data_IF_062597990496
#
_entry.id   IF_062597990496
#
_cell.length_a   1.000
_cell.length_b   1.000
_cell.length_c   1.000
_cell.angle_alpha   90.00
_cell.angle_beta   90.00
_cell.angle_gamma   90.00
#
_symmetry.space_group_name_H-M   'P 1'
#
loop_
_entity.id
_entity.type
_entity.pdbx_description
1 polymer ?
#
# COMPACT_ATOMS: atom_id res chain seq x y z
N UNK A 1 -7.82 -23.21 -14.25
CA UNK A 1 -6.82 -23.49 -15.06
C UNK A 1 -5.53 -23.05 -14.38
N UNK A 2 -5.38 -23.06 -13.76
CA UNK A 2 -3.95 -23.20 -12.70
C UNK A 2 -4.46 -23.07 -11.39
N UNK A 3 -4.24 -24.53 -11.28
CA UNK A 3 -4.04 -24.81 -9.62
C UNK A 3 -3.17 -25.64 -9.13
N UNK A 4 -2.24 -25.11 -8.64
CA UNK A 4 -1.18 -25.79 -8.09
C UNK A 4 -2.08 -26.60 -7.26
N UNK A 5 -1.95 -28.34 -7.22
CA UNK A 5 -2.61 -28.93 -6.23
C UNK A 5 -1.15 -29.52 -5.40
N UNK A 6 -0.75 -29.00 -4.65
CA UNK A 6 0.49 -29.38 -3.51
C UNK A 6 -0.54 -30.16 -2.86
N UNK A 7 -0.04 -31.96 -3.10
CA UNK A 7 -0.51 -32.70 -2.42
C UNK A 7 0.59 -33.46 -1.35
N UNK A 8 0.38 -32.90 -0.34
CA UNK A 8 0.97 -32.98 0.94
C UNK A 8 1.27 -35.19 0.90
N UNK A 9 2.20 -35.82 0.87
CA UNK A 9 2.55 -37.08 2.07
C UNK A 9 2.00 -37.16 3.16
N UNK A 10 1.07 -37.96 3.19
CA UNK A 10 0.74 -38.53 4.69
C UNK A 10 2.07 -39.24 5.39
N UNK A 11 2.35 -38.85 5.95
CA UNK A 11 3.39 -39.30 7.34
C UNK A 11 2.50 -40.23 8.18
N UNK A 12 2.12 -41.53 7.47
CA UNK A 12 2.29 -43.00 8.49
C UNK A 12 3.13 -43.53 9.56
N UNK A 13 2.76 -43.10 10.62
CA UNK A 13 3.48 -44.22 11.32
C UNK A 13 3.40 -44.96 11.92
N UNK A 14 4.29 -46.38 11.15
CA UNK A 14 4.85 -47.71 11.80
C UNK A 14 5.98 -48.34 11.89
N UNK A 15 6.29 -48.66 13.14
CA UNK A 15 7.48 -49.15 13.27
C UNK A 15 8.29 -50.17 13.08
N UNK A 16 9.42 -50.71 13.50
CA UNK A 16 10.23 -51.67 14.10
C UNK A 16 11.14 -52.92 12.60
N UNK A 17 12.36 -52.60 12.98
CA UNK A 17 13.45 -53.47 12.69
C UNK A 17 14.12 -54.06 11.56
N UNK A 18 15.09 -53.97 11.24
CA UNK A 18 16.45 -55.15 10.56
C UNK A 18 16.19 -55.19 9.41
N UNK A 19 17.99 -54.80 8.93
CA UNK A 19 18.19 -55.84 7.51
C UNK A 19 18.58 -54.54 6.74
N UNK A 20 19.89 -55.01 6.78
CA UNK A 20 21.43 -54.95 6.14
C UNK A 20 20.64 -55.58 4.09
N UNK A 21 20.33 -54.30 3.45
CA UNK A 21 20.49 -54.75 2.14
C UNK A 21 21.06 -53.55 0.71
N UNK A 22 22.25 -53.30 0.98
CA UNK A 22 22.34 -52.57 -0.35
C UNK A 22 21.62 -52.73 -1.75
N UNK A 23 20.71 -52.40 -2.06
CA UNK A 23 20.26 -52.10 -3.26
C UNK A 23 20.22 -50.80 -3.45
N UNK A 24 21.00 -50.46 -5.05
CA UNK A 24 20.47 -49.45 -5.68
C UNK A 24 19.43 -49.05 -5.93
N UNK A 25 19.11 -48.02 -5.48
CA UNK A 25 18.00 -47.63 -5.83
C UNK A 25 18.01 -46.50 -6.57
N UNK A 26 17.33 -46.94 -7.95
CA UNK A 26 17.18 -46.00 -9.42
C UNK A 26 16.16 -44.85 -8.68
N UNK A 27 16.62 -43.72 -8.52
CA UNK A 27 16.04 -42.79 -8.45
C UNK A 27 15.05 -42.42 -9.93
N UNK A 28 14.03 -42.84 -10.27
CA UNK A 28 12.75 -42.48 -10.70
C UNK A 28 12.74 -41.39 -11.01
N UNK A 29 13.78 -40.00 -12.05
CA UNK A 29 12.93 -38.81 -12.05
C UNK A 29 11.62 -38.76 -13.22
N UNK A 30 11.02 -38.33 -11.86
CA UNK A 30 9.66 -37.95 -12.31
C UNK A 30 9.75 -36.84 -13.24
N UNK A 31 9.40 -37.52 -14.65
CA UNK A 31 9.81 -36.83 -16.21
C UNK A 31 8.34 -35.55 -16.11
N UNK A 32 8.73 -34.78 -15.35
CA UNK A 32 7.95 -33.32 -15.48
C UNK A 32 7.69 -33.20 -17.34
N UNK A 33 7.03 -33.78 -17.18
CA UNK A 33 6.00 -33.01 -18.47
C UNK A 33 5.73 -32.08 -18.60
N UNK A 34 6.67 -30.79 -18.88
CA UNK A 34 6.43 -29.40 -19.21
C UNK A 34 4.89 -29.25 -20.46
N UNK A 35 3.71 -29.16 -19.43
CA UNK A 35 2.78 -29.01 -20.43
C UNK A 35 2.54 -27.88 -20.99
N UNK A 36 2.86 -28.05 -22.40
CA UNK A 36 2.81 -26.95 -23.58
C UNK A 36 2.05 -25.80 -23.54
N UNK A 37 2.22 -24.77 -23.03
CA UNK A 37 1.30 -23.32 -22.83
C UNK A 37 0.62 -23.30 -24.28
N UNK A 38 -0.11 -23.19 -25.15
CA UNK A 38 -0.73 -22.53 -26.09
C UNK A 38 -1.56 -21.58 -25.95
N UNK A 39 -1.15 -20.70 -26.52
CA UNK A 39 -1.59 -19.14 -26.24
C UNK A 39 -2.95 -19.34 -27.24
N UNK A 40 -4.00 -19.15 -27.32
CA UNK A 40 -4.86 -19.08 -28.29
C UNK A 40 -4.97 -17.66 -29.02
N UNK A 41 -5.67 -17.64 -29.90
CA UNK A 41 -5.81 -16.31 -31.10
C UNK A 41 -7.28 -15.39 -29.93
N UNK A 42 -6.45 -14.20 -29.87
CA UNK A 42 -7.51 -12.95 -29.37
C UNK A 42 -8.63 -13.39 -29.97
N UNK A 43 -10.09 -13.45 -28.90
CA UNK A 43 -11.05 -13.20 -29.21
C UNK A 43 -11.64 -11.96 -30.13
N UNK A 44 -12.21 -11.82 -31.26
CA UNK A 44 -12.62 -10.75 -32.04
C UNK A 44 -13.32 -9.72 -30.98
N UNK A 45 -13.93 -9.35 -30.11
CA UNK A 45 -14.45 -8.73 -29.43
C UNK A 45 -13.34 -7.88 -28.56
N UNK A 46 -12.07 -8.49 -28.56
CA UNK A 46 -11.03 -7.68 -27.87
C UNK A 46 -10.91 -6.63 -27.86
N UNK A 47 -11.00 -6.11 -29.23
CA UNK A 47 -10.62 -4.52 -29.05
C UNK A 47 -11.96 -3.61 -28.39
N UNK A 48 -12.73 -4.47 -28.65
CA UNK A 48 -13.89 -3.02 -27.90
C UNK A 48 -13.91 -3.59 -26.25
N UNK A 49 -13.90 -4.89 -26.21
CA UNK A 49 -13.76 -4.84 -24.57
C UNK A 49 -12.57 -4.36 -23.99
N UNK A 50 -11.28 -4.56 -24.57
CA UNK A 50 -10.32 -3.76 -23.84
C UNK A 50 -9.98 -2.36 -24.81
N UNK A 51 -11.38 -1.51 -24.82
CA UNK A 51 -10.58 0.15 -25.38
C UNK A 51 -10.88 0.96 -24.49
N UNK A 52 -9.82 1.77 -24.30
CA UNK A 52 -9.95 2.79 -23.30
C UNK A 52 -11.36 3.17 -22.44
N UNK A 53 -12.29 3.10 -23.35
CA UNK A 53 -13.62 3.62 -22.96
C UNK A 53 -13.70 3.11 -22.44
N UNK A 54 -13.75 1.80 -22.46
CA UNK A 54 -14.17 1.06 -21.17
C UNK A 54 -13.81 -0.14 -20.17
N UNK A 55 -12.65 0.28 -20.42
CA UNK A 55 -11.34 0.17 -19.51
C UNK A 55 -11.43 1.09 -17.97
N UNK A 56 -12.21 1.51 -18.56
CA UNK A 56 -12.43 3.75 -17.46
C UNK A 56 -13.26 3.12 -16.41
N UNK A 57 -14.00 1.67 -16.89
CA UNK A 57 -14.99 1.31 -15.64
C UNK A 57 -14.68 -0.15 -15.08
N UNK A 58 -15.02 -0.27 -13.84
CA UNK A 58 -14.64 -1.35 -13.14
C UNK A 58 -15.28 -3.02 -14.21
N UNK A 59 -16.25 -2.74 -14.55
CA UNK A 59 -16.86 -3.49 -15.33
C UNK A 59 -16.10 -4.13 -15.99
N UNK A 60 -15.77 -2.93 -17.12
CA UNK A 60 -15.32 -3.16 -18.51
C UNK A 60 -13.64 -3.43 -17.95
N UNK A 61 -12.81 -2.97 -17.15
CA UNK A 61 -11.37 -3.22 -16.90
C UNK A 61 -11.59 -5.00 -16.44
N UNK A 62 -12.55 -5.29 -16.06
CA UNK A 62 -12.87 -7.03 -15.65
C UNK A 62 -12.75 -7.86 -16.58
N UNK A 63 -13.88 -7.12 -17.41
CA UNK A 63 -14.05 -7.84 -18.52
C UNK A 63 -12.65 -8.15 -19.69
N UNK A 64 -12.02 -6.95 -19.40
CA UNK A 64 -10.73 -6.66 -20.61
C UNK A 64 -9.43 -7.78 -19.84
N UNK A 65 -9.66 -8.21 -18.61
CA UNK A 65 -8.80 -8.95 -17.69
C UNK A 65 -8.91 -10.16 -17.89
N UNK A 66 -10.09 -10.69 -17.96
CA UNK A 66 -10.52 -11.87 -18.45
C UNK A 66 -10.35 -12.63 -19.56
N UNK A 67 -10.06 -11.86 -20.52
CA UNK A 67 -10.25 -11.85 -21.80
C UNK A 67 -8.98 -11.77 -22.03
N UNK A 68 -8.01 -11.27 -21.66
CA UNK A 68 -6.86 -11.15 -21.89
C UNK A 68 -5.90 -12.19 -21.14
N UNK A 69 -6.51 -12.98 -20.47
CA UNK A 69 -5.85 -14.00 -19.42
C UNK A 69 -5.03 -14.73 -20.08
N UNK A 70 -5.22 -15.18 -21.47
CA UNK A 70 -4.69 -16.30 -21.53
C UNK A 70 -3.13 -15.79 -22.58
N UNK A 71 -3.10 -14.10 -22.73
CA UNK A 71 -1.80 -13.94 -23.07
C UNK A 71 -0.80 -13.08 -21.47
N UNK A 72 -1.67 -13.49 -20.87
CA UNK A 72 -0.52 -13.39 -19.09
C UNK A 72 1.49 -13.95 -19.23
N UNK A 73 0.99 -15.42 -20.17
CA UNK A 73 2.35 -15.59 -20.29
C UNK A 73 3.28 -14.85 -20.90
N UNK A 74 2.66 -14.05 -22.27
CA UNK A 74 2.83 -13.10 -23.08
C UNK A 74 4.01 -12.13 -22.29
N UNK A 75 3.70 -11.61 -21.33
CA UNK A 75 4.32 -10.59 -20.46
C UNK A 75 5.07 -11.13 -19.20
N UNK A 76 4.41 -12.28 -18.96
CA UNK A 76 5.81 -12.63 -17.94
C UNK A 76 7.42 -13.59 -18.93
N UNK A 77 6.63 -13.32 -20.25
CA UNK A 77 7.86 -13.79 -20.63
C UNK A 77 7.92 -15.44 -20.84
N UNK A 78 7.15 -16.01 -20.08
CA UNK A 78 7.28 -17.63 -20.33
C UNK A 78 7.12 -18.23 -21.01
N UNK A 79 6.04 -17.48 -21.72
CA UNK A 79 5.75 -18.29 -23.63
C UNK A 79 6.53 -18.02 -24.74
N UNK A 80 7.61 -17.91 -24.24
CA UNK A 80 8.89 -17.49 -25.45
C UNK A 80 10.08 -18.58 -25.04
N UNK A 81 10.05 -19.41 -24.10
CA UNK A 81 11.01 -19.84 -23.87
C UNK A 81 11.50 -21.37 -24.72
N UNK A 82 10.89 -22.06 -26.09
CA UNK A 82 11.21 -23.05 -26.42
C UNK A 82 12.00 -22.66 -28.10
N UNK A 83 13.05 -22.86 -27.82
CA UNK A 83 14.14 -22.44 -29.02
C UNK A 83 14.56 -24.14 -28.95
N UNK A 84 13.82 -25.25 -28.65
CA UNK A 84 14.39 -26.80 -29.03
C UNK A 84 13.52 -27.48 -30.47
N UNK A 85 13.92 -28.01 -31.03
CA UNK A 85 13.35 -27.98 -32.55
C UNK A 85 12.20 -28.58 -32.25
N UNK A 86 11.50 -29.90 -31.25
CA UNK A 86 10.43 -30.30 -31.82
C UNK A 86 9.12 -29.36 -31.72
N UNK A 87 9.39 -28.48 -30.86
CA UNK A 87 8.20 -27.74 -30.33
C UNK A 87 8.17 -25.60 -31.04
N UNK A 88 9.42 -25.99 -31.98
CA UNK A 88 9.23 -24.55 -32.44
C UNK A 88 7.99 -23.91 -32.90
N UNK A 89 6.75 -24.56 -33.53
CA UNK A 89 5.66 -24.16 -34.36
C UNK A 89 4.49 -23.62 -33.19
N UNK A 90 4.93 -24.35 -32.12
CA UNK A 90 4.44 -23.52 -30.68
C UNK A 90 4.49 -22.55 -30.42
N UNK A 91 6.08 -22.28 -30.45
CA UNK A 91 6.58 -21.17 -30.30
C UNK A 91 6.81 -20.39 -30.81
N UNK A 92 6.18 -20.30 -32.28
CA UNK A 92 5.71 -19.30 -33.65
C UNK A 92 4.28 -18.89 -33.37
N UNK A 93 3.69 -19.83 -33.42
CA UNK A 93 2.05 -19.46 -32.51
C UNK A 93 2.08 -18.32 -31.81
N UNK A 94 2.40 -18.85 -30.42
CA UNK A 94 1.90 -18.53 -29.61
C UNK A 94 2.91 -16.84 -29.75
N UNK A 95 4.50 -16.65 -30.63
CA UNK A 95 4.62 -15.42 -30.79
C UNK A 95 3.96 -14.50 -31.75
N UNK A 96 3.31 -15.30 -32.45
CA UNK A 96 2.05 -14.51 -33.34
C UNK A 96 0.89 -14.47 -32.66
N UNK A 97 0.31 -14.93 -31.64
CA UNK A 97 -0.69 -14.70 -31.18
C UNK A 97 -0.45 -13.71 -30.09
N UNK A 98 0.90 -13.70 -29.15
CA UNK A 98 1.12 -12.54 -28.06
C UNK A 98 1.35 -11.30 -29.07
N UNK A 99 1.55 -10.83 -29.84
CA UNK A 99 1.74 -9.87 -31.00
C UNK A 99 0.51 -9.17 -31.19
N UNK A 100 -0.90 -10.09 -30.99
CA UNK A 100 -2.22 -9.66 -31.40
C UNK A 100 -2.70 -9.05 -29.59
N UNK A 101 -2.11 -9.87 -29.12
CA UNK A 101 -2.83 -9.18 -27.57
C UNK A 101 -2.36 -8.09 -27.12
N UNK A 102 -0.66 -7.80 -27.54
CA UNK A 102 -0.02 -6.65 -27.08
C UNK A 102 -0.91 -5.40 -27.16
N UNK A 103 -1.00 -4.90 -27.81
CA UNK A 103 -1.48 -3.31 -28.38
C UNK A 103 -2.83 -2.87 -27.39
N UNK A 104 -3.98 -4.45 -26.89
CA UNK A 104 -5.21 -4.43 -26.33
C UNK A 104 -5.02 -4.67 -24.99
N UNK A 105 -3.77 -5.67 -24.22
CA UNK A 105 -3.84 -6.00 -23.23
C UNK A 105 -2.80 -5.29 -22.28
N UNK A 106 -2.29 -3.98 -22.99
CA UNK A 106 -1.33 -3.69 -22.08
C UNK A 106 -1.97 -2.36 -21.09
N UNK A 107 -3.40 -2.42 -21.41
CA UNK A 107 -4.01 -1.66 -20.70
C UNK A 107 -4.34 -2.25 -19.67
N UNK A 108 -4.15 -3.88 -18.97
CA UNK A 108 -4.21 -4.24 -17.88
C UNK A 108 -3.18 -4.73 -17.33
N UNK A 109 -1.79 -5.29 -18.64
CA UNK A 109 -0.60 -5.67 -17.75
C UNK A 109 0.64 -4.47 -17.99
N UNK A 110 0.44 -3.76 -18.48
CA UNK A 110 1.88 -2.34 -18.62
C UNK A 110 2.48 -3.13 -19.98
N UNK A 111 2.90 -2.22 -20.71
CA UNK A 111 3.77 -2.50 -22.09
C UNK A 111 4.23 -4.21 -21.71
N UNK A 112 4.26 -4.63 -22.89
CA UNK A 112 4.97 -5.78 -23.06
C UNK A 112 6.69 -5.56 -23.56
N UNK A 113 7.24 -6.50 -23.19
CA UNK A 113 8.83 -6.38 -23.55
C UNK A 113 8.99 -6.47 -24.72
N UNK A 114 9.69 -5.93 -25.30
CA UNK A 114 9.80 -6.08 -26.45
C UNK A 114 10.20 -7.44 -27.17
N UNK A 115 9.37 -8.07 -28.07
CA UNK A 115 9.36 -9.75 -28.43
C UNK A 115 10.93 -9.37 -29.04
N UNK A 116 11.54 -10.50 -28.73
CA UNK A 116 13.30 -10.41 -30.25
C UNK A 116 12.55 -10.65 -31.02
N UNK A 117 12.69 -9.88 -32.17
CA UNK A 117 12.89 -9.70 -33.62
C UNK A 117 14.29 -10.97 -34.10
N UNK A 118 13.46 -11.93 -34.44
CA UNK A 118 14.55 -13.25 -35.32
C UNK A 118 15.30 -12.07 -35.98
N UNK A 119 16.73 -11.92 -34.95
CA UNK A 119 17.59 -11.30 -35.84
C UNK A 119 18.93 -11.85 -35.56
N UNK A 120 19.55 -11.88 -37.01
CA UNK A 120 20.79 -12.52 -37.27
C UNK A 120 22.00 -12.02 -36.85
N UNK A 121 21.69 -10.99 -35.73
CA UNK A 121 23.22 -9.92 -35.39
C UNK A 121 23.45 -9.98 -33.81
N UNK A 122 24.86 -10.03 -34.56
CA UNK A 122 25.81 -10.59 -32.92
C UNK A 122 25.52 -9.18 -31.72
N UNK A 123 24.92 -9.99 -30.83
CA UNK A 123 25.03 -9.79 -29.03
C UNK A 123 24.93 -8.11 -28.76
N UNK A 124 24.67 -7.59 -28.42
CA UNK A 124 24.22 -6.47 -27.70
C UNK A 124 23.95 -7.78 -26.35
N UNK A 125 24.49 -7.58 -24.90
CA UNK A 125 24.65 -8.43 -23.86
C UNK A 125 23.21 -8.19 -23.08
N UNK A 126 22.62 -9.23 -23.58
CA UNK A 126 20.61 -8.72 -23.35
C UNK A 126 20.73 -9.46 -21.68
N UNK A 127 20.87 -8.12 -20.47
CA UNK A 127 20.51 -8.54 -19.27
C UNK A 127 19.16 -8.88 -19.29
N UNK A 128 18.73 -10.42 -18.85
CA UNK A 128 17.63 -10.60 -18.97
C UNK A 128 16.58 -10.20 -17.47
N UNK A 129 15.63 -9.14 -18.11
CA UNK A 129 14.98 -8.57 -17.26
C UNK A 129 14.26 -9.65 -16.51
N UNK A 130 14.38 -9.64 -15.35
CA UNK A 130 14.24 -10.57 -14.55
C UNK A 130 12.78 -9.86 -13.85
N UNK A 131 12.13 -10.61 -13.82
CA UNK A 131 9.99 -10.55 -14.08
C UNK A 131 9.92 -10.69 -11.96
N UNK A 132 9.63 -9.72 -11.36
CA UNK A 132 9.92 -9.90 -9.96
C UNK A 132 8.32 -9.96 -9.74
N UNK A 133 7.99 -11.31 -9.04
CA UNK A 133 6.24 -11.57 -8.57
C UNK A 133 5.90 -10.17 -7.75
N UNK A 134 4.98 -9.84 -7.73
CA UNK A 134 3.72 -8.75 -7.08
C UNK A 134 3.66 -9.87 -5.56
N UNK A 135 4.02 -8.80 -4.47
CA UNK A 135 4.09 -9.28 -3.20
C UNK A 135 2.33 -10.11 -2.91
N UNK A 136 2.39 -10.33 -1.75
CA UNK A 136 0.99 -10.53 -1.42
C UNK A 136 0.53 -9.68 -1.03
N UNK A 137 -0.59 -9.31 -1.36
CA UNK A 137 -1.43 -8.22 -0.06
C UNK A 137 -1.74 -7.47 0.51
N UNK A 138 -1.48 -8.63 1.79
CA UNK A 138 -1.15 -8.63 3.00
C UNK A 138 0.58 -8.82 4.01
N UNK A 139 1.31 -8.34 2.92
CA UNK A 139 3.11 -7.96 2.94
C UNK A 139 2.95 -7.13 3.98
N UNK A 140 2.24 -5.37 4.03
CA UNK A 140 2.12 -4.65 5.32
C UNK A 140 2.32 -5.28 6.53
N UNK A 141 0.81 -6.23 6.83
CA UNK A 141 0.02 -6.83 8.48
C UNK A 141 1.19 -7.66 8.66
N UNK A 142 1.47 -8.94 7.69
CA UNK A 142 2.53 -9.59 8.05
C UNK A 142 4.41 -9.13 8.54
N UNK A 143 4.45 -8.32 7.66
CA UNK A 143 5.54 -7.81 7.88
C UNK A 143 6.14 -6.28 8.54
N UNK A 144 4.45 -6.23 9.44
CA UNK A 144 4.72 -4.91 10.79
C UNK A 144 5.84 -4.79 11.85
N UNK A 145 6.99 -4.13 11.97
CA UNK A 145 7.65 -4.37 13.01
C UNK A 145 7.46 -4.68 14.17
N UNK A 146 5.96 -4.44 14.54
CA UNK A 146 5.30 -4.45 15.74
C UNK A 146 4.47 -5.52 15.69
N UNK A 147 4.47 -6.56 14.87
CA UNK A 147 3.25 -7.68 14.95
C UNK A 147 4.23 -9.07 14.46
N UNK A 148 5.04 -8.71 14.28
CA UNK A 148 5.95 -9.67 13.21
C UNK A 148 6.25 -11.45 13.71
N UNK A 149 5.13 -12.35 13.19
CA UNK A 149 6.39 -13.55 13.04
C UNK A 149 7.35 -13.89 12.09
N UNK A 150 8.37 -13.42 12.12
CA UNK A 150 9.68 -13.10 11.18
C UNK A 150 9.63 -14.67 10.13
N UNK A 151 9.15 -15.55 10.63
CA UNK A 151 8.75 -16.72 9.63
C UNK A 151 8.06 -16.33 8.93
N UNK A 152 6.64 -16.16 8.89
CA UNK A 152 5.43 -16.01 7.80
C UNK A 152 6.05 -14.47 6.73
N UNK A 153 6.85 -13.82 7.29
CA UNK A 153 7.62 -12.76 6.75
C UNK A 153 8.52 -12.89 6.01
N UNK A 154 9.46 -13.55 6.04
CA UNK A 154 10.58 -14.05 5.45
C UNK A 154 10.27 -15.20 3.72
N UNK A 155 8.70 -15.62 4.50
CA UNK A 155 8.38 -16.37 3.32
C UNK A 155 7.71 -15.60 2.19
N UNK A 156 7.26 -14.31 2.34
CA UNK A 156 6.48 -13.46 1.78
C UNK A 156 7.87 -12.57 0.99
N UNK A 157 8.49 -12.38 1.88
CA UNK A 157 9.73 -11.84 0.68
C UNK A 157 10.53 -12.33 0.00
N UNK A 158 10.84 -13.67 0.30
CA UNK A 158 11.68 -14.60 -0.20
C UNK A 158 11.02 -14.65 -1.96
N UNK A 159 10.12 -14.36 -2.46
CA UNK A 159 9.68 -14.08 -4.06
C UNK A 159 10.19 -12.62 -4.68
N UNK A 160 10.67 -11.47 -3.79
CA UNK A 160 11.32 -10.31 -4.08
C UNK A 160 12.63 -9.70 -3.44
N UNK A 161 13.73 -10.93 -2.88
CA UNK A 161 14.15 -10.71 -2.00
C UNK A 161 15.62 -10.05 -3.12
N UNK A 162 15.83 -10.29 -4.77
CA UNK A 162 16.20 -9.28 -5.66
C UNK A 162 15.96 -7.67 -5.03
N UNK A 163 14.78 -7.95 -4.95
CA UNK A 163 14.46 -6.08 -4.82
C UNK A 163 15.09 -5.96 -3.76
N UNK A 164 15.44 -6.32 -2.61
CA UNK A 164 16.29 -5.68 -1.27
C UNK A 164 17.90 -6.07 -1.58
N UNK A 165 18.45 -6.27 -2.79
CA UNK A 165 19.88 -5.79 -3.20
C UNK A 165 19.80 -4.98 -3.29
N UNK A 166 21.39 -4.24 -3.03
CA UNK A 166 21.56 -3.09 -3.59
C UNK A 166 22.14 -3.06 -5.36
N UNK A 167 21.15 -1.40 -5.41
CA UNK A 167 21.01 -1.45 -6.76
C UNK A 167 22.18 -1.43 -7.76
N UNK A 168 23.79 -1.68 -7.66
CA UNK A 168 24.52 -1.88 -8.14
C UNK A 168 25.10 -3.19 -7.92
N UNK A 169 24.21 -4.16 -6.64
CA UNK A 169 24.44 -5.88 -7.14
C UNK A 169 24.14 -5.91 -8.17
N UNK A 170 24.62 -7.40 -8.98
CA UNK A 170 24.58 -8.06 -10.09
C UNK A 170 23.22 -8.80 -9.62
N UNK A 171 22.75 -9.07 -8.71
CA UNK A 171 21.95 -10.24 -8.33
C UNK A 171 20.26 -8.83 -7.95
N UNK A 172 20.75 -7.21 -8.03
CA UNK A 172 19.04 -6.91 -8.13
C UNK A 172 18.32 -6.83 -9.40
N UNK A 173 17.20 -7.00 -8.68
CA UNK A 173 16.32 -7.26 -9.87
C UNK A 173 15.27 -5.85 -9.86
N UNK A 174 16.37 -4.54 -9.39
CA UNK A 174 15.36 -3.56 -9.02
C UNK A 174 15.26 -2.55 -10.59
N UNK A 175 16.40 -2.79 -11.70
CA UNK A 175 16.02 -1.79 -12.97
C UNK A 175 14.56 -2.53 -13.83
N UNK A 176 13.72 -1.69 -14.13
CA UNK A 176 12.89 -1.97 -14.65
C UNK A 176 11.62 -2.88 -14.04
N UNK A 177 11.89 -2.96 -12.35
CA UNK A 177 10.62 -3.24 -11.82
C UNK A 177 10.53 -2.43 -10.25
N UNK A 178 10.80 -1.00 -10.82
CA UNK A 178 10.97 -0.51 -9.54
C UNK A 178 9.47 -0.37 -8.68
N UNK A 179 8.74 -0.08 -9.61
CA UNK A 179 6.76 -0.03 -8.70
C UNK A 179 6.71 -1.67 -8.29
N UNK A 180 7.12 -2.45 -8.74
CA UNK A 180 7.07 -4.10 -7.99
C UNK A 180 7.69 -4.14 -6.51
N UNK A 181 9.19 -3.59 -6.78
CA UNK A 181 10.06 -3.61 -5.89
C UNK A 181 10.05 -2.88 -4.82
N UNK A 182 9.22 -1.54 -4.90
CA UNK A 182 8.51 -0.63 -3.96
C UNK A 182 7.47 -1.29 -2.92
N UNK A 183 6.99 -2.02 -3.74
CA UNK A 183 5.79 -3.08 -2.85
C UNK A 183 6.19 -4.00 -1.74
N UNK A 184 7.96 -4.56 -2.23
CA UNK A 184 8.42 -5.36 -0.88
C UNK A 184 8.94 -4.76 0.08
N UNK A 185 9.39 -2.87 0.49
CA UNK A 185 9.63 -2.12 0.99
C UNK A 185 8.90 -2.75 2.66
N UNK A 186 8.17 -3.71 2.91
CA UNK A 186 8.03 -4.18 4.46
C UNK A 186 8.88 -4.76 4.63
N UNK A 187 9.63 -5.66 3.95
CA UNK A 187 10.31 -6.99 4.20
C UNK A 187 12.12 -6.35 4.36
N UNK A 188 12.43 -5.20 4.10
CA UNK A 188 13.62 -4.45 4.54
C UNK A 188 14.09 -4.38 5.85
N UNK A 189 13.24 -4.90 7.07
CA UNK A 189 13.53 -5.07 8.14
C UNK A 189 13.83 -6.50 8.54
N UNK A 190 13.92 -7.19 7.67
CA UNK A 190 13.87 -9.05 7.81
C UNK A 190 15.09 -8.68 7.13
N UNK A 191 15.45 -7.98 6.10
CA UNK A 191 17.14 -8.58 5.11
C UNK A 191 18.18 -7.95 6.39
N UNK A 192 17.80 -6.88 7.00
CA UNK A 192 18.67 -6.15 8.03
C UNK A 192 19.15 -6.86 9.17
N UNK A 193 17.87 -8.59 9.60
CA UNK A 193 18.37 -8.79 11.06
C UNK A 193 19.04 -9.96 10.89
N UNK A 194 19.00 -10.51 9.56
CA UNK A 194 19.59 -11.81 9.83
C UNK A 194 20.84 -12.29 9.46
N UNK A 195 21.41 -10.88 8.97
CA UNK A 195 23.31 -11.78 8.63
C UNK A 195 23.90 -11.22 10.12
N UNK A 196 23.08 -10.32 10.86
CA UNK A 196 23.95 -9.56 12.03
C UNK A 196 23.99 -10.89 13.20
N UNK A 197 24.00 -12.11 12.84
CA UNK A 197 24.73 -12.92 13.81
C UNK A 197 26.04 -12.64 14.72
N UNK A 198 26.25 -12.00 15.36
CA UNK A 198 26.81 -11.85 16.55
C UNK A 198 27.62 -10.25 15.92
N UNK A 199 27.38 -9.31 15.47
CA UNK A 199 27.82 -7.99 16.16
C UNK A 199 27.22 -7.31 16.66
N UNK A 200 27.91 -6.75 17.66
CA UNK A 200 27.08 -5.83 18.88
C UNK A 200 25.48 -4.97 18.50
N UNK A 201 24.58 -5.31 19.56
CA UNK A 201 23.94 -4.58 19.43
C UNK A 201 23.73 -3.38 19.07
N UNK A 202 24.77 -2.29 19.50
CA UNK A 202 25.30 -1.00 18.60
C UNK A 202 25.15 -0.70 17.46
N UNK A 203 25.45 -1.83 16.14
CA UNK A 203 25.37 -1.64 15.15
C UNK A 203 24.12 -1.31 14.74
N UNK A 204 22.93 -1.84 15.19
CA UNK A 204 21.69 -1.93 14.49
C UNK A 204 20.57 -0.95 14.88
N UNK A 205 21.35 0.13 15.16
CA UNK A 205 20.65 1.75 14.94
C UNK A 205 21.38 2.78 14.60
N UNK A 206 22.12 2.19 13.75
CA UNK A 206 22.83 3.35 12.19
C UNK A 206 21.88 3.03 11.53
N UNK A 207 21.07 4.37 11.25
CA UNK A 207 20.52 4.94 9.81
C UNK A 207 21.23 4.88 9.06
N UNK A 208 20.70 4.34 7.54
CA UNK A 208 21.52 4.56 6.57
C UNK A 208 21.33 5.63 5.73
N UNK A 209 22.54 6.41 5.06
CA UNK A 209 22.70 7.42 4.96
C UNK A 209 22.43 7.78 3.68
N UNK A 210 21.11 8.76 3.49
CA UNK A 210 20.28 8.87 2.52
C UNK A 210 20.90 9.84 1.32
N UNK A 211 20.04 9.64 0.04
CA UNK A 211 20.54 10.41 -1.10
C UNK A 211 19.93 11.90 -0.85
N UNK A 212 20.73 12.83 -0.32
CA UNK A 212 20.28 14.18 0.23
C UNK A 212 19.97 14.84 -1.39
N UNK A 213 20.06 15.06 -2.67
CA UNK A 213 19.89 15.39 -3.30
C UNK A 213 18.64 15.01 -3.77
N UNK A 214 18.06 13.48 -3.35
CA UNK A 214 16.66 12.88 -3.78
C UNK A 214 15.67 13.33 -2.62
N UNK A 215 16.29 13.17 -1.66
CA UNK A 215 15.59 13.49 -0.43
C UNK A 215 15.06 15.13 -0.47
N UNK A 216 15.73 16.43 -0.82
CA UNK A 216 15.46 17.49 -0.96
C UNK A 216 14.23 17.54 -1.85
N UNK A 217 14.44 16.73 -3.28
CA UNK A 217 13.64 16.75 -4.50
C UNK A 217 12.30 16.00 -4.10
N UNK A 218 12.19 15.14 -3.67
CA UNK A 218 10.82 14.40 -3.32
C UNK A 218 10.55 14.43 -1.98
N UNK A 219 11.06 14.96 -0.71
CA UNK A 219 10.80 14.97 0.23
C UNK A 219 9.99 16.77 0.43
N UNK A 220 10.83 17.63 -0.32
CA UNK A 220 9.97 18.94 -0.67
C UNK A 220 8.91 19.07 -0.07
N UNK A 221 8.42 20.10 0.78
CA UNK A 221 6.99 20.19 0.79
C UNK A 221 5.58 20.50 -0.13
N UNK A 222 6.75 21.46 -1.20
CA UNK A 222 6.07 21.57 -2.29
C UNK A 222 6.15 20.17 -3.40
N UNK A 223 6.57 19.16 -3.41
CA UNK A 223 6.76 18.22 -4.08
C UNK A 223 6.17 17.35 -3.61
N UNK A 224 5.62 17.21 -2.23
CA UNK A 224 4.83 16.25 -1.55
C UNK A 224 2.98 16.15 -1.57
N UNK A 225 2.83 17.82 -1.80
CA UNK A 225 1.42 18.50 -1.69
C UNK A 225 1.06 18.67 -3.27
N UNK A 226 2.32 18.64 -4.71
CA UNK A 226 1.96 18.73 -5.95
C UNK A 226 1.56 17.20 -6.49
N UNK A 227 2.41 15.90 -5.76
CA UNK A 227 2.61 14.66 -6.36
C UNK A 227 1.99 13.76 -4.67
N UNK A 228 1.14 12.85 -5.45
CA UNK A 228 0.97 11.00 -4.25
C UNK A 228 2.31 10.55 -4.60
N UNK A 229 2.97 10.18 -5.59
CA UNK A 229 3.87 9.57 -5.68
C UNK A 229 5.43 10.18 -5.11
N UNK A 230 5.10 11.55 -5.01
CA UNK A 230 6.20 12.16 -4.56
C UNK A 230 6.35 12.11 -2.46
N UNK A 231 5.04 11.83 -2.00
CA UNK A 231 4.55 11.96 -1.38
C UNK A 231 4.79 10.37 -0.68
N UNK A 232 4.71 9.21 -1.47
CA UNK A 232 4.93 7.62 -1.32
C UNK A 232 6.60 7.86 -1.24
N UNK A 233 7.00 8.45 -2.94
CA UNK A 233 8.64 7.95 -2.81
C UNK A 233 9.19 8.68 -1.23
N UNK A 234 8.70 10.07 -0.73
CA UNK A 234 9.47 10.30 0.19
C UNK A 234 8.97 9.68 1.63
N UNK A 235 8.19 9.10 2.00
CA UNK A 235 7.82 8.38 3.30
C UNK A 235 9.03 6.89 2.99
N UNK A 236 9.06 6.66 2.18
CA UNK A 236 9.76 5.30 1.69
C UNK A 236 11.38 5.55 1.95
N UNK A 237 12.17 7.00 1.31
CA UNK A 237 12.62 7.26 1.90
C UNK A 237 13.15 7.50 3.55
N UNK A 238 12.17 7.64 3.86
CA UNK A 238 12.12 8.43 5.23
C UNK A 238 12.07 7.11 6.21
N UNK A 239 11.45 6.39 5.54
CA UNK A 239 11.71 4.86 6.80
C UNK A 239 12.97 4.26 6.93
N UNK A 240 13.82 4.45 6.17
CA UNK A 240 15.63 4.18 6.32
C UNK A 240 15.93 4.97 7.61
N UNK A 241 15.28 5.99 7.57
CA UNK A 241 16.19 6.84 8.74
C UNK A 241 15.26 7.45 9.99
N UNK A 242 13.62 6.20 10.27
CA UNK A 242 12.80 6.54 10.91
C UNK A 242 13.26 6.88 12.57
N UNK A 243 14.28 6.41 12.49
CA UNK A 243 14.95 6.03 14.06
C UNK A 243 15.28 7.46 14.28
N UNK A 244 15.88 8.29 13.20
CA UNK A 244 15.93 10.18 13.74
C UNK A 244 15.18 10.86 13.91
N UNK A 245 14.01 10.68 13.46
CA UNK A 245 12.92 11.70 13.87
C UNK A 245 11.37 10.84 14.79
N UNK A 246 11.79 9.08 15.00
CA UNK A 246 10.98 9.05 16.07
C UNK A 246 11.17 9.50 17.65
N UNK A 247 9.75 9.72 17.80
CA UNK A 247 10.02 10.01 19.87
C UNK A 247 10.27 8.64 20.79
N UNK A 248 9.77 7.27 19.95
CA UNK A 248 9.83 6.86 21.23
C UNK A 248 11.34 5.59 21.13
N UNK A 249 11.69 5.50 19.83
CA UNK A 249 13.04 4.99 18.73
C UNK A 249 14.35 5.65 18.62
N UNK A 250 14.31 6.56 18.92
CA UNK A 250 15.54 7.63 18.86
C UNK A 250 17.11 6.94 18.83
N UNK A 251 17.56 6.95 17.53
CA UNK A 251 18.67 6.95 17.01
C UNK A 251 19.65 8.05 16.95
N UNK A 252 18.82 9.17 17.81
CA UNK A 252 19.67 10.49 17.45
C UNK A 252 20.93 10.42 18.91
N UNK A 253 22.00 9.90 18.38
CA UNK A 253 22.85 9.93 19.23
C UNK A 253 24.25 11.05 18.45
N UNK A 254 25.12 10.89 19.33
CA UNK A 254 26.50 11.52 19.11
C UNK A 254 27.23 10.93 17.92
N UNK A 255 26.62 9.44 17.12
CA UNK A 255 27.35 8.80 16.65
C UNK A 255 26.99 8.86 15.24
N UNK A 256 25.31 9.36 15.64
CA UNK A 256 24.11 9.22 14.38
C UNK A 256 23.63 10.28 14.26
N UNK A 257 24.28 11.80 14.70
CA UNK A 257 23.93 13.14 14.25
C UNK A 257 24.08 13.26 12.70
N UNK A 258 25.31 13.18 12.51
CA UNK A 258 25.22 13.74 10.90
C UNK A 258 24.45 13.23 9.95
N UNK A 259 23.98 11.45 10.21
CA UNK A 259 23.22 11.11 9.46
C UNK A 259 22.04 11.74 9.42
N UNK A 260 21.47 11.26 11.02
CA UNK A 260 20.09 12.24 10.63
C UNK A 260 20.14 13.64 10.76
N UNK A 261 20.79 14.49 10.51
CA UNK A 261 20.48 15.68 10.04
C UNK A 261 19.91 16.05 8.54
N UNK A 262 20.72 14.68 7.72
CA UNK A 262 20.32 14.30 6.36
C UNK A 262 18.70 14.05 5.99
N UNK A 263 18.31 13.22 7.11
CA UNK A 263 16.71 13.37 7.52
C UNK A 263 15.44 14.20 7.94
N UNK A 264 16.36 15.38 8.28
CA UNK A 264 15.67 16.61 8.11
C UNK A 264 14.52 16.72 7.75
N UNK A 265 14.63 16.48 6.08
CA UNK A 265 13.40 16.76 5.16
C UNK A 265 12.20 15.43 5.72
N UNK A 266 12.42 14.44 6.39
CA UNK A 266 11.77 13.77 6.71
C UNK A 266 10.41 14.44 7.77
N UNK A 267 11.04 15.59 8.59
CA UNK A 267 10.23 15.62 9.66
C UNK A 267 8.35 16.08 9.40
N UNK A 268 8.47 16.20 7.72
CA UNK A 268 7.12 16.68 7.15
C UNK A 268 6.03 15.73 7.04
N UNK A 269 6.55 13.99 7.48
CA UNK A 269 6.05 13.16 8.05
C UNK A 269 5.42 12.90 9.03
N UNK A 270 6.29 13.54 9.99
CA UNK A 270 6.11 12.99 11.57
C UNK A 270 4.90 13.66 12.35
N UNK A 271 4.57 15.25 11.46
CA UNK A 271 3.87 16.04 11.72
C UNK A 271 4.54 16.94 12.95
N UNK A 272 5.64 16.79 13.55
CA UNK A 272 6.23 17.10 14.80
C UNK A 272 6.97 18.34 14.08
N UNK A 273 6.49 19.69 14.64
CA UNK A 273 7.21 20.58 14.72
C UNK A 273 8.09 21.03 15.60
N UNK A 274 9.38 20.53 16.16
CA UNK A 274 10.38 21.56 16.71
C UNK A 274 10.95 22.31 16.55
N UNK A 275 9.19 23.52 16.79
CA UNK A 275 10.04 24.81 17.38
C UNK A 275 10.25 24.62 18.60
N UNK A 276 11.42 24.50 19.39
CA UNK A 276 11.86 25.08 20.70
C UNK A 276 11.81 26.53 20.94
N UNK A 277 11.11 27.30 21.60
CA UNK A 277 11.34 28.12 22.36
C UNK A 277 11.16 27.85 23.40
N UNK A 278 12.48 27.53 24.38
CA UNK A 278 12.20 27.20 25.85
C UNK A 278 11.51 28.00 26.73
N UNK A 279 10.98 27.76 28.12
CA UNK A 279 12.11 27.31 29.28
C UNK A 279 11.90 25.99 29.65
N UNK A 280 13.27 25.92 30.12
CA UNK A 280 14.14 24.92 31.73
C UNK A 280 14.54 23.39 31.12
N UNK A 281 16.04 23.82 30.74
CA UNK A 281 17.08 22.72 31.16
C UNK A 281 17.16 21.13 29.94
N UNK A 282 17.76 21.13 29.03
CA UNK A 282 19.25 20.70 28.50
C UNK A 282 19.31 20.85 27.49
N UNK A 283 20.65 21.01 26.90
CA UNK A 283 21.82 20.99 25.83
C UNK A 283 21.42 19.46 25.02
N UNK A 284 21.59 19.77 23.63
CA UNK A 284 22.78 20.19 22.75
C UNK A 284 22.06 21.06 21.58
N UNK A 285 22.60 21.94 21.01
CA UNK A 285 22.21 22.38 19.71
C UNK A 285 23.05 21.95 18.28
N UNK A 286 22.74 22.17 17.33
CA UNK A 286 23.37 23.44 15.81
C UNK A 286 22.10 24.43 15.48
N UNK A 287 22.11 25.51 15.49
CA UNK A 287 21.25 26.06 14.69
C UNK A 287 21.44 26.46 13.21
N UNK A 288 21.30 26.58 12.49
CA UNK A 288 21.18 27.78 10.94
C UNK A 288 20.37 29.08 10.93
N UNK A 289 20.50 30.29 11.76
CA UNK A 289 19.66 31.25 11.42
C UNK A 289 19.11 31.90 9.73
N UNK A 290 17.88 32.33 9.78
CA UNK A 290 17.75 33.65 9.16
C UNK A 290 16.17 33.86 8.88
N UNK A 291 15.49 34.40 10.05
CA UNK A 291 14.00 35.30 9.82
C UNK A 291 12.78 34.42 9.60
N UNK A 292 11.61 34.63 10.14
CA UNK A 292 11.45 35.48 11.62
C UNK A 292 9.75 35.34 11.32
N UNK A 293 9.35 35.21 11.81
CA UNK A 293 7.82 35.46 12.48
C UNK A 293 7.18 34.55 13.59
N UNK A 294 6.89 34.55 15.07
CA UNK A 294 6.69 33.63 15.73
C UNK A 294 5.00 33.30 15.45
N UNK A 295 4.33 32.83 14.90
CA UNK A 295 3.31 32.22 15.92
C UNK A 295 2.60 31.19 14.34
N UNK A 296 3.23 30.12 14.51
CA UNK A 296 2.27 28.86 13.41
C UNK A 296 1.77 27.43 14.38
N UNK A 297 0.47 27.69 14.20
CA UNK A 297 -0.43 26.53 14.95
C UNK A 297 -0.52 25.38 13.74
N UNK A 298 -0.79 24.25 14.79
CA UNK A 298 -0.95 22.80 13.83
C UNK A 298 -1.62 23.06 12.43
N UNK A 299 -1.57 22.62 11.32
CA UNK A 299 -2.45 22.60 10.08
C UNK A 299 -3.08 21.14 10.18
N UNK A 300 -4.67 21.47 10.32
CA UNK A 300 -5.26 19.97 9.77
C UNK A 300 -5.55 19.72 8.60
N UNK A 301 -4.85 18.52 8.78
CA UNK A 301 -4.38 17.54 7.51
C UNK A 301 -5.80 17.67 6.65
N UNK A 302 -5.87 17.63 5.48
CA UNK A 302 -7.24 17.58 4.40
C UNK A 302 -7.96 15.70 4.95
N UNK A 303 -8.58 15.73 4.37
CA UNK A 303 -9.22 14.46 4.29
C UNK A 303 -8.68 13.69 3.46
N UNK A 304 -8.69 12.30 3.39
CA UNK A 304 -8.57 11.33 2.20
C UNK A 304 -9.04 11.72 1.17
N UNK A 305 -8.92 11.72 -0.13
CA UNK A 305 -9.96 11.94 -0.70
C UNK A 305 -11.09 10.71 -1.08
N UNK A 306 -11.04 9.47 -0.59
CA UNK A 306 -12.01 8.56 -0.16
C UNK A 306 -12.31 8.30 1.06
N UNK A 307 -12.64 9.42 2.28
CA UNK A 307 -12.93 9.28 3.43
C UNK A 307 -14.65 8.93 3.92
N UNK A 308 -15.11 8.91 2.45
CA UNK A 308 -16.60 8.52 2.11
C UNK A 308 -16.49 6.86 2.34
N UNK A 309 -15.46 6.58 1.12
CA UNK A 309 -15.55 5.02 1.18
C UNK A 309 -15.07 4.77 2.27
N UNK A 310 -13.74 4.90 2.96
CA UNK A 310 -13.73 4.43 3.77
C UNK A 310 -14.24 4.00 5.47
N UNK A 311 -15.05 5.44 5.34
CA UNK A 311 -16.33 5.33 6.53
C UNK A 311 -17.27 5.20 5.97
N UNK A 312 -17.91 4.67 5.13
CA UNK A 312 -19.13 3.64 4.56
C UNK A 312 -19.97 2.90 5.61
N UNK A 313 -20.74 2.73 5.51
CA UNK A 313 -21.77 2.02 6.57
C UNK A 313 -21.01 0.48 6.07
N UNK A 314 -20.96 0.27 5.06
CA UNK A 314 -20.50 -1.25 5.16
C UNK A 314 -19.19 -1.60 5.51
N UNK A 315 -18.32 -0.67 5.71
CA UNK A 315 -16.84 -0.82 6.16
C UNK A 315 -17.21 -0.86 7.36
N UNK A 316 -18.21 -0.14 7.74
CA UNK A 316 -17.94 0.23 9.67
C UNK A 316 -19.04 -0.91 10.04
N UNK A 317 -19.33 -2.34 9.76
CA UNK A 317 -19.70 -3.51 10.15
C UNK A 317 -18.26 -4.51 10.31
N UNK A 318 -17.25 -4.26 9.35
CA UNK A 318 -16.20 -4.91 9.44
C UNK A 318 -15.35 -4.10 10.75
N UNK A 319 -15.03 -5.12 11.04
CA UNK A 319 -13.96 -4.41 12.72
C UNK A 319 -12.85 -3.93 11.91
N UNK A 320 -11.48 -4.40 11.08
CA UNK A 320 -10.80 -3.95 10.82
C UNK A 320 -11.15 -2.64 9.50
N UNK A 321 -11.89 -2.90 9.34
CA UNK A 321 -11.80 -1.21 8.19
C UNK A 321 -12.90 -0.09 9.16
N UNK A 322 -13.56 -0.49 10.18
CA UNK A 322 -13.84 0.22 11.47
C UNK A 322 -12.66 0.96 11.74
N UNK A 323 -12.07 0.43 12.85
CA UNK A 323 -10.80 0.72 13.03
C UNK A 323 -9.66 1.87 12.47
N UNK A 324 -10.22 1.73 10.95
CA UNK A 324 -8.98 2.18 9.74
C UNK A 324 -9.69 3.27 9.61
N UNK A 325 -11.27 3.69 9.53
CA UNK A 325 -12.25 4.62 9.64
C UNK A 325 -11.95 5.46 10.69
N UNK A 326 -11.80 5.10 11.85
CA UNK A 326 -11.36 5.72 13.43
C UNK A 326 -9.90 6.37 13.22
N UNK A 327 -9.31 5.90 12.73
CA UNK A 327 -7.63 6.30 12.42
C UNK A 327 -7.88 7.38 11.56
N UNK A 328 -8.28 7.62 10.75
CA UNK A 328 -8.22 8.42 9.77
C UNK A 328 -9.16 9.98 10.09
N UNK A 329 -10.24 9.54 11.52
CA UNK A 329 -11.35 10.64 11.95
C UNK A 329 -10.78 11.00 13.13
N UNK A 330 -9.76 10.13 13.47
CA UNK A 330 -9.18 10.58 15.04
C UNK A 330 -8.72 12.28 15.33
N UNK A 331 -7.86 12.64 14.23
CA UNK A 331 -7.43 13.61 14.46
C UNK A 331 -8.01 14.79 14.01
N UNK A 332 -9.83 14.44 13.04
CA UNK A 332 -10.54 16.10 13.04
C UNK A 332 -11.44 16.02 14.47
N UNK A 333 -11.57 15.09 14.98
CA UNK A 333 -12.31 14.55 15.97
C UNK A 333 -11.88 15.62 17.38
N UNK A 334 -10.78 15.61 17.44
CA UNK A 334 -9.72 16.34 18.23
C UNK A 334 -9.68 17.98 18.25
N UNK A 335 -9.21 18.33 16.98
CA UNK A 335 -9.16 19.45 16.06
C UNK A 335 -10.47 20.46 16.03
N UNK A 336 -11.65 19.95 15.54
CA UNK A 336 -13.09 20.34 14.94
C UNK A 336 -14.06 20.56 16.49
N UNK A 337 -14.18 19.57 17.53
CA UNK A 337 -14.82 20.20 18.41
C UNK A 337 -14.34 20.89 19.70
N UNK A 338 -13.26 21.12 19.29
CA UNK A 338 -12.76 22.57 20.73
C UNK A 338 -13.31 23.93 20.15
N UNK A 339 -14.24 24.05 19.38
CA UNK A 339 -14.50 25.45 18.98
C UNK A 339 -15.91 25.63 19.47
N UNK A 340 -16.23 24.42 20.44
CA UNK A 340 -17.73 24.79 20.65
C UNK A 340 -17.39 25.04 22.38
N UNK A 341 -17.56 26.49 22.62
CA UNK A 341 -17.75 26.83 23.82
C UNK A 341 -17.27 27.36 24.99
N UNK A 342 -15.85 26.94 25.00
CA UNK A 342 -14.54 26.93 26.11
C UNK A 342 -13.70 28.50 26.09
N UNK A 343 -13.61 29.44 26.98
CA UNK A 343 -12.37 30.17 26.78
C UNK A 343 -11.21 29.88 27.29
N UNK A 344 -10.83 28.82 26.82
CA UNK A 344 -9.88 28.35 27.79
C UNK A 344 -8.87 28.11 26.21
N UNK A 345 -8.04 29.06 26.18
CA UNK A 345 -7.19 29.56 24.52
C UNK A 345 -6.08 28.49 24.74
N UNK A 346 -6.26 27.37 25.46
CA UNK A 346 -4.91 27.09 25.08
C UNK A 346 -4.26 26.13 24.63
N UNK A 347 -5.18 25.53 23.45
CA UNK A 347 -5.10 24.37 22.12
C UNK A 347 -6.43 24.92 21.17
N UNK A 348 -6.21 25.35 20.27
CA UNK A 348 -6.68 25.97 19.10
C UNK A 348 -5.98 25.30 18.02
N UNK A 349 -6.41 24.50 17.33
CA UNK A 349 -5.79 24.43 16.26
C UNK A 349 -7.09 24.81 15.06
N UNK A 350 -5.86 25.79 14.03
CA UNK A 350 -6.49 26.61 12.56
C UNK A 350 -6.01 26.95 11.79
N UNK A 351 -7.18 26.85 10.74
CA UNK A 351 -6.36 26.91 9.42
C UNK A 351 -6.06 28.29 9.19
N UNK A 352 -4.40 28.72 9.18
CA UNK A 352 -4.38 29.82 8.62
C UNK A 352 -3.87 30.24 7.05
N UNK A 353 -4.85 31.47 7.09
CA UNK A 353 -4.64 31.74 5.13
C UNK A 353 -2.74 32.40 4.97
N UNK A 354 -2.83 32.28 3.48
CA UNK A 354 -1.27 32.89 3.52
C UNK A 354 -0.80 34.24 3.73
N UNK A 355 -1.83 34.72 4.92
CA UNK A 355 -1.64 36.34 5.45
C UNK A 355 -1.74 35.94 7.08
N UNK A 356 -1.58 34.99 7.24
CA UNK A 356 -1.85 34.63 8.86
C UNK A 356 -2.81 34.44 10.25
N UNK A 357 -3.77 34.83 8.86
CA UNK A 357 -5.02 35.43 9.48
C UNK A 357 -6.13 33.61 9.81
N UNK A 358 -6.47 33.41 10.95
CA UNK A 358 -7.78 32.40 10.78
C UNK A 358 -8.75 32.34 10.10
N UNK A 359 -8.49 31.59 9.01
CA UNK A 359 -9.75 31.47 8.11
C UNK A 359 -10.93 30.45 8.20
N UNK A 360 -11.40 31.32 9.18
CA UNK A 360 -12.90 30.38 9.73
C UNK A 360 -13.56 29.95 8.73
N UNK A 361 -13.94 30.53 7.36
CA UNK A 361 -14.47 29.61 6.84
C UNK A 361 -13.64 28.54 6.07
N UNK A 362 -12.59 28.67 6.21
CA UNK A 362 -11.86 27.56 5.17
C UNK A 362 -11.89 26.07 6.41
N UNK A 363 -11.71 26.57 7.82
CA UNK A 363 -11.68 25.85 8.88
C UNK A 363 -13.42 25.01 8.93
N UNK A 364 -14.00 25.64 8.68
CA UNK A 364 -15.72 25.28 8.92
C UNK A 364 -15.84 24.32 7.66
N UNK A 365 -14.97 24.79 6.50
CA UNK A 365 -15.69 23.59 5.25
C UNK A 365 -14.43 22.50 5.37
N UNK A 366 -12.98 22.50 6.01
CA UNK A 366 -12.28 21.58 6.40
C UNK A 366 -12.63 20.36 7.30
N UNK A 367 -13.01 20.96 8.29
CA UNK A 367 -14.27 19.81 9.63
C UNK A 367 -15.14 19.93 8.68
N UNK A 368 -16.12 20.30 7.72
CA UNK A 368 -16.93 19.91 7.28
C UNK A 368 -17.40 18.09 6.89
N UNK A 369 -15.78 18.29 6.01
CA UNK A 369 -15.94 17.15 5.17
C UNK A 369 -15.60 16.29 6.04
N UNK A 370 -14.87 16.34 7.11
CA UNK A 370 -14.92 15.29 8.15
C UNK A 370 -15.81 14.88 8.67
N UNK A 371 -16.67 15.70 9.47
CA UNK A 371 -17.96 15.79 10.16
C UNK A 371 -19.00 14.30 9.26
N UNK A 372 -19.43 15.26 8.48
CA UNK A 372 -20.22 14.04 6.96
C UNK A 372 -19.96 12.70 7.39
N UNK A 373 -18.43 12.52 7.00
CA UNK A 373 -18.27 11.46 7.04
C UNK A 373 -17.43 10.53 8.08
N UNK A 374 -17.19 11.08 9.21
CA UNK A 374 -16.85 10.74 10.65
C UNK A 374 -17.72 10.56 11.70
N UNK A 375 -19.33 11.23 11.21
CA UNK A 375 -20.18 11.21 12.27
C UNK A 375 -21.02 9.92 12.30
N UNK A 376 -20.68 9.05 11.44
CA UNK A 376 -20.85 7.64 11.18
C UNK A 376 -20.33 6.65 12.01
N UNK A 377 -19.25 7.16 12.93
CA UNK A 377 -18.29 6.72 13.88
C UNK A 377 -19.41 6.26 15.04
N UNK A 378 -20.19 7.45 15.41
CA UNK A 378 -20.74 7.14 16.76
C UNK A 378 -22.15 6.45 16.77
N UNK A 379 -22.17 5.53 17.83
CA UNK A 379 -23.22 4.57 17.56
C UNK A 379 -24.80 5.23 17.53
N UNK A 380 -25.43 5.15 16.65
CA UNK A 380 -26.89 5.55 16.95
C UNK A 380 -27.38 5.44 18.31
N UNK A 381 -27.53 7.08 18.06
CA UNK A 381 -28.12 7.47 19.91
C UNK A 381 -29.48 6.27 19.91
N UNK A 382 -29.37 5.86 21.07
CA UNK A 382 -30.39 5.27 21.64
C UNK A 382 -31.55 6.14 21.63
N UNK A 383 -33.06 5.36 21.25
CA UNK A 383 -34.14 6.25 20.91
C UNK A 383 -34.61 6.79 22.34
N UNK A 384 -35.29 8.01 22.65
CA UNK A 384 -35.77 8.49 23.71
C UNK A 384 -36.48 7.56 24.37
N UNK A 385 -36.78 7.66 25.62
CA UNK A 385 -37.28 6.84 26.34
C UNK A 385 -38.90 6.61 26.47
N UNK A 386 -39.32 8.23 25.99
CA UNK A 386 -40.82 8.09 25.39
C UNK A 386 -40.76 7.92 24.13
N UNK A 387 -40.06 7.29 23.13
CA UNK A 387 -40.49 7.51 22.06
C UNK A 387 -42.26 6.85 21.54
N UNK A 388 -42.65 6.38 22.01
CA UNK A 388 -43.85 5.44 22.21
C UNK A 388 -45.21 6.76 22.32
N UNK A 389 -44.84 7.43 23.25
CA UNK A 389 -45.52 8.74 23.38
C UNK A 389 -45.50 10.00 22.72
N UNK A 390 -44.07 10.07 22.11
CA UNK A 390 -43.79 10.97 20.85
C UNK A 390 -45.17 10.44 19.72
N UNK A 391 -44.69 8.82 19.24
CA UNK A 391 -45.20 8.55 18.04
C UNK A 391 -46.45 8.09 18.08
N UNK A 392 -47.47 8.18 19.58
CA UNK A 392 -48.73 8.52 20.13
C UNK A 392 -49.20 9.40 19.19
N UNK A 393 -50.38 9.63 18.27
CA UNK A 393 -51.18 10.21 17.52
C UNK A 393 -51.51 11.87 17.86
N UNK A 394 -50.39 12.49 18.88
CA UNK A 394 -50.88 13.90 19.33
C UNK A 394 -49.68 14.53 18.57
N UNK A 395 -48.39 14.23 18.18
CA UNK A 395 -47.21 15.11 17.61
C UNK A 395 -46.29 14.36 16.52
N UNK A 396 -46.72 14.08 15.28
CA UNK A 396 -45.96 13.88 14.19
C UNK A 396 -44.77 14.10 14.28
N UNK A 397 -44.63 15.62 14.05
CA UNK A 397 -43.19 16.37 14.12
C UNK A 397 -42.23 15.83 14.50
N UNK A 398 -42.47 15.27 16.41
CA UNK A 398 -41.49 15.52 17.34
C UNK A 398 -41.44 13.96 17.15
N UNK A 399 -42.37 13.23 16.31
CA UNK A 399 -42.08 11.49 16.40
C UNK A 399 -40.91 11.60 15.05
N UNK A 400 -41.47 12.07 14.02
CA UNK A 400 -40.26 12.47 12.87
C UNK A 400 -38.94 12.72 13.55
N UNK A 401 -38.74 13.92 14.23
CA UNK A 401 -37.35 13.99 14.52
C UNK A 401 -36.67 13.46 15.75
N UNK A 402 -37.56 12.78 16.81
CA UNK A 402 -37.34 10.95 17.16
C UNK A 402 -36.73 10.23 16.30
N UNK A 403 -36.90 9.82 15.29
CA UNK A 403 -36.91 8.80 14.36
C UNK A 403 -35.82 8.94 13.67
N UNK A 404 -35.55 10.48 13.30
CA UNK A 404 -34.37 11.21 12.19
C UNK A 404 -33.17 10.00 12.16
N UNK A 405 -32.80 10.12 13.48
CA UNK A 405 -31.35 9.13 13.08
C UNK A 405 -31.62 7.47 12.63
N UNK A 406 -33.03 7.13 12.94
CA UNK A 406 -32.86 5.41 12.65
C UNK A 406 -33.98 5.84 11.39
N UNK A 407 -34.19 7.06 10.49
CA UNK A 407 -34.80 7.18 9.25
C UNK A 407 -34.27 5.82 8.00
N UNK A 408 -32.97 6.04 8.05
CA UNK A 408 -32.36 5.64 7.13
C UNK A 408 -32.37 3.90 7.14
N UNK A 409 -32.74 3.22 8.38
CA UNK A 409 -33.14 1.81 8.44
C UNK A 409 -34.64 1.49 8.00
N UNK A 410 -35.33 2.33 7.71
CA UNK A 410 -36.49 2.27 6.59
C UNK A 410 -36.88 2.68 5.72
N UNK A 411 -35.88 3.10 4.96
CA UNK A 411 -36.06 3.60 3.76
C UNK A 411 -35.91 2.51 2.50
N UNK A 412 -36.63 2.33 1.68
CA UNK A 412 -36.71 1.36 0.62
C UNK A 412 -36.01 1.50 -0.51
N UNK A 413 -34.82 2.62 -0.59
CA UNK A 413 -34.40 2.52 -1.63
C UNK A 413 -32.57 2.99 -1.20
N UNK A 414 -31.96 3.53 -2.14
CA UNK A 414 -30.80 4.12 -1.97
C UNK A 414 -30.31 4.92 -1.05
N UNK A 415 -31.08 5.36 -0.52
CA UNK A 415 -30.74 5.99 0.90
C UNK A 415 -31.36 4.91 2.36
N UNK A 416 -31.32 3.90 1.84
CA UNK A 416 -31.17 3.16 3.13
C UNK A 416 -29.86 2.70 3.52
N UNK A 417 -29.39 2.79 5.22
CA UNK A 417 -28.44 2.18 5.41
C UNK A 417 -27.70 0.84 5.51
N UNK A 418 -28.84 0.11 4.46
CA UNK A 418 -28.23 -1.42 4.17
C UNK A 418 -28.58 -1.06 2.14
N UNK A 419 -28.81 0.04 1.49
CA UNK A 419 -29.32 -0.15 0.54
C UNK A 419 -28.08 -1.08 -0.51
N UNK A 420 -26.90 -1.00 -0.30
CA UNK A 420 -25.71 -1.86 -0.72
C UNK A 420 -25.85 -3.33 -0.99
N UNK A 421 -26.35 -4.03 0.15
CA UNK A 421 -26.19 -5.13 0.15
C UNK A 421 -26.85 -6.31 -0.43
N UNK A 422 -28.25 -5.15 -1.99
CA UNK A 422 -28.54 -6.73 -2.32
C UNK A 422 -28.52 -6.65 -4.07
N UNK A 423 -27.64 -6.04 -4.50
CA UNK A 423 -27.10 -6.43 -5.70
C UNK A 423 -25.97 -7.71 -5.86
N UNK A 424 -26.15 -8.82 -6.02
CA UNK A 424 -25.19 -10.12 -5.63
C UNK A 424 -26.13 -11.02 -6.00
#
# INVERSE_FOLDING_TARGET
>A
LCNEQTGEPQKGDDGTKDGNSTTDSGMNNSDWTLEYIEVPEPPSDLIEVCSETNTLHVSGKFQCSASCRFSECCYKNSCYYFEFDEHAEIGKNNRKNCKLYTPLCDVIYGKMPPIPEEGDGEGEEYIPSFIVPKPSNNIKEVCDPFDLDPESCREICQAGSCCLEPKESQESCYTGNEITCAQYSPCISIALGEDSGGLDETLSNQPMEPNETEMELVCAPKAIVESQLNAIRCFNLCTLGWCCFSLDNSCFNDDNQEVCEKYSHCKILSGIDYSGDGDDDAVIGVAIRQGGDSNKDAIIPNPPIDIDAICSYANLIDKEKKEKCERVCLPSIESCHSHGNNTDTSRTIAYIDGRGEINQEENEKVCGLYNESCSRLSPLPPPPPDLTNLCSFAKPSECEKACEPAKCCFLSNLESCFGYHEIS
#
